data_IF_955149361745
#
_entry.id   IF_955149361745
#
_cell.length_a   1.000
_cell.length_b   1.000
_cell.length_c   1.000
_cell.angle_alpha   90.00
_cell.angle_beta   90.00
_cell.angle_gamma   90.00
#
_symmetry.space_group_name_H-M   'P 1'
#
loop_
_entity.id
_entity.type
_entity.pdbx_description
1 polymer ?
#
# COMPACT_ATOMS: atom_id res chain seq x y z
N UNK A 1 24.33 19.27 -39.10
CA UNK A 1 24.50 18.14 -40.40
C UNK A 1 22.90 17.07 -40.49
N UNK A 2 21.65 17.95 -40.79
CA UNK A 2 21.01 18.26 -42.15
C UNK A 2 20.20 16.97 -42.45
N UNK A 3 18.83 16.68 -41.68
CA UNK A 3 18.09 17.13 -42.86
C UNK A 3 16.58 16.98 -42.68
N UNK A 4 16.30 17.63 -43.44
CA UNK A 4 14.04 18.09 -43.36
C UNK A 4 13.73 16.91 -44.44
N UNK A 5 12.78 16.59 -44.43
CA UNK A 5 12.46 15.96 -45.61
C UNK A 5 10.55 16.33 -44.75
N UNK A 6 10.01 18.07 -45.59
CA UNK A 6 8.82 18.02 -45.87
C UNK A 6 8.25 17.20 -46.92
N UNK A 7 7.05 16.81 -46.92
CA UNK A 7 5.97 16.58 -48.51
C UNK A 7 4.97 16.60 -47.95
N UNK A 8 4.34 17.89 -48.38
CA UNK A 8 2.79 17.92 -48.88
C UNK A 8 2.30 17.26 -50.35
N UNK A 9 0.91 16.76 -49.94
CA UNK A 9 0.29 16.83 -51.28
C UNK A 9 -1.09 16.12 -50.64
N UNK A 10 -2.31 16.20 -51.69
CA UNK A 10 -2.94 17.34 -52.39
C UNK A 10 -4.50 16.98 -51.88
N UNK A 11 -5.13 18.07 -52.14
CA UNK A 11 -6.64 18.43 -51.98
C UNK A 11 -7.34 17.44 -53.11
N UNK A 12 -8.45 16.56 -52.53
CA UNK A 12 -9.48 16.47 -53.66
C UNK A 12 -11.02 16.28 -53.17
N UNK A 13 -11.41 17.62 -53.71
CA UNK A 13 -13.30 18.06 -53.80
C UNK A 13 -13.59 17.60 -54.77
N UNK A 14 -15.15 16.69 -54.83
CA UNK A 14 -16.08 16.23 -55.59
C UNK A 14 -17.13 15.62 -54.84
N UNK A 15 -18.22 15.60 -54.78
CA UNK A 15 -19.25 16.21 -55.22
C UNK A 15 -20.87 15.43 -54.77
N UNK A 16 -21.51 15.99 -54.52
CA UNK A 16 -23.17 15.30 -53.73
C UNK A 16 -23.68 14.74 -54.97
N UNK A 17 -24.00 13.89 -54.09
CA UNK A 17 -25.74 13.34 -54.47
C UNK A 17 -26.71 12.79 -53.44
N UNK A 18 -27.83 13.65 -53.89
CA UNK A 18 -29.33 13.31 -53.00
C UNK A 18 -29.73 12.30 -53.11
N UNK A 19 -30.38 11.07 -52.07
CA UNK A 19 -31.23 9.99 -52.29
C UNK A 19 -31.83 10.29 -51.20
N UNK A 20 -33.07 10.25 -51.30
CA UNK A 20 -33.86 10.46 -50.13
C UNK A 20 -34.60 8.23 -50.48
N UNK A 21 -34.71 7.84 -49.60
CA UNK A 21 -34.86 6.23 -49.63
C UNK A 21 -35.51 5.32 -48.01
N UNK A 22 -36.55 5.92 -47.84
CA UNK A 22 -37.29 4.90 -47.09
C UNK A 22 -36.89 3.85 -45.83
N UNK A 23 -36.82 3.88 -44.93
CA UNK A 23 -37.19 2.16 -43.96
C UNK A 23 -36.57 1.36 -43.97
N UNK A 24 -35.83 0.98 -42.40
CA UNK A 24 -35.17 0.03 -41.97
C UNK A 24 -34.61 0.62 -40.48
N UNK A 25 -35.66 0.07 -39.71
CA UNK A 25 -35.02 -0.43 -38.26
C UNK A 25 -34.12 -1.09 -38.22
N UNK A 26 -33.10 -0.55 -37.75
CA UNK A 26 -31.65 -1.36 -37.16
C UNK A 26 -31.16 -0.51 -35.94
N UNK A 27 -32.02 -1.39 -35.12
CA UNK A 27 -31.42 -1.22 -33.62
C UNK A 27 -29.89 -0.60 -33.57
N UNK A 28 -29.20 0.64 -33.47
CA UNK A 28 -28.03 1.15 -32.71
C UNK A 28 -28.07 0.29 -31.66
N UNK A 29 -27.01 -0.44 -31.29
CA UNK A 29 -26.32 -1.08 -30.31
C UNK A 29 -25.69 0.11 -29.64
N UNK A 30 -26.30 1.00 -28.62
CA UNK A 30 -25.52 1.70 -27.91
C UNK A 30 -25.00 0.90 -26.70
N UNK A 31 -23.67 1.04 -26.99
CA UNK A 31 -22.32 0.30 -25.99
C UNK A 31 -22.92 1.44 -24.90
N UNK A 32 -23.68 0.85 -23.89
CA UNK A 32 -23.61 1.45 -22.48
C UNK A 32 -22.16 1.05 -21.95
N UNK A 33 -21.22 2.30 -22.42
CA UNK A 33 -20.02 2.27 -21.16
C UNK A 33 -20.44 1.90 -19.69
N UNK A 34 -21.00 1.33 -19.16
CA UNK A 34 -21.12 1.14 -17.34
C UNK A 34 -19.85 2.00 -16.79
N UNK A 35 -19.94 3.29 -17.30
CA UNK A 35 -19.13 3.82 -15.65
C UNK A 35 -19.27 3.08 -14.34
N UNK A 36 -18.72 2.31 -14.23
CA UNK A 36 -18.54 1.65 -12.74
C UNK A 36 -18.14 3.08 -11.91
N UNK A 37 -19.66 3.54 -11.38
CA UNK A 37 -19.44 4.81 -10.44
C UNK A 37 -19.17 3.72 -9.34
N UNK A 38 -17.82 4.43 -8.64
CA UNK A 38 -16.81 3.93 -7.91
C UNK A 38 -17.84 4.29 -6.18
N UNK A 39 -18.50 3.30 -5.79
CA UNK A 39 -19.39 3.37 -4.84
C UNK A 39 -18.40 3.97 -3.37
N UNK A 40 -18.67 5.23 -3.31
CA UNK A 40 -17.38 5.46 -2.26
C UNK A 40 -17.89 4.01 -0.88
N UNK A 41 -17.44 3.69 -0.57
CA UNK A 41 -17.01 2.68 0.65
C UNK A 41 -17.95 0.98 0.16
N UNK A 42 -17.59 0.64 -1.02
CA UNK A 42 -17.40 -0.87 -1.73
C UNK A 42 -16.21 -1.28 -1.35
N UNK A 43 -15.08 -1.07 -0.73
CA UNK A 43 -13.70 -1.51 -1.04
C UNK A 43 -13.70 -1.76 0.94
N UNK A 44 -14.36 -1.92 1.96
CA UNK A 44 -14.29 -2.40 2.83
C UNK A 44 -13.94 -3.57 3.38
N UNK A 45 -13.08 -3.77 3.81
CA UNK A 45 -12.61 -5.45 4.30
C UNK A 45 -13.53 -5.84 4.88
N UNK A 46 -13.06 -7.22 5.79
CA UNK A 46 -13.90 -7.94 6.25
C UNK A 46 -14.16 -7.21 8.14
N UNK A 47 -13.44 -6.64 8.28
CA UNK A 47 -13.75 -5.93 9.53
C UNK A 47 -14.33 -4.44 9.55
N UNK A 48 -14.48 -4.27 7.94
CA UNK A 48 -15.47 -2.87 7.71
C UNK A 48 -14.06 -1.49 7.77
N UNK A 49 -13.43 -1.85 7.88
CA UNK A 49 -12.10 -1.05 6.86
C UNK A 49 -12.00 -0.43 5.80
N UNK A 50 -11.70 0.73 5.44
CA UNK A 50 -11.57 1.51 4.07
C UNK A 50 -10.55 1.45 3.34
N UNK A 51 -10.34 0.86 2.98
CA UNK A 51 -8.83 0.99 2.32
C UNK A 51 -8.75 1.79 1.39
N UNK A 52 -9.76 2.77 0.67
CA UNK A 52 -9.11 3.30 -0.02
C UNK A 52 -9.05 5.26 0.60
N UNK A 53 -9.63 5.08 1.58
CA UNK A 53 -9.38 6.16 2.78
C UNK A 53 -8.18 5.91 3.49
N UNK A 54 -7.40 4.71 3.50
CA UNK A 54 -6.22 4.16 3.79
C UNK A 54 -6.28 3.64 5.29
N UNK A 55 -7.27 3.35 5.69
CA UNK A 55 -7.47 2.74 7.00
C UNK A 55 -7.02 1.02 6.87
N UNK A 56 -6.42 0.78 7.59
CA UNK A 56 -6.39 -1.36 7.72
C UNK A 56 -6.58 -1.60 9.44
N UNK A 57 -7.19 -2.70 9.32
CA UNK A 57 -7.26 -3.27 10.91
C UNK A 57 -6.23 -3.72 11.16
N UNK A 58 -6.26 -3.53 12.54
CA UNK A 58 -4.44 -4.03 13.35
C UNK A 58 -5.40 -4.95 14.55
N UNK A 59 -4.49 -5.88 14.52
CA UNK A 59 -5.21 -6.85 15.45
C UNK A 59 -4.90 -6.73 17.31
N UNK A 60 -3.54 -5.59 17.20
CA UNK A 60 -3.33 -5.48 18.36
C UNK A 60 -3.75 -4.11 19.37
N UNK A 61 -4.27 -3.20 18.20
CA UNK A 61 -5.65 -2.20 18.63
C UNK A 61 -6.64 -2.63 18.14
N UNK A 62 -7.50 -3.46 18.00
CA UNK A 62 -8.94 -4.21 17.24
C UNK A 62 -9.82 -2.97 17.22
N UNK A 63 -8.59 -2.32 16.07
CA UNK A 63 -9.61 -1.02 15.23
C UNK A 63 -8.89 -0.68 14.31
N UNK A 64 -9.39 -0.04 13.21
CA UNK A 64 -9.30 0.49 11.93
C UNK A 64 -8.53 2.13 12.07
N UNK A 65 -7.21 1.32 11.92
CA UNK A 65 -5.77 2.44 12.09
C UNK A 65 -5.38 3.09 10.49
N UNK A 66 -5.07 4.06 10.31
CA UNK A 66 -4.08 4.42 9.45
C UNK A 66 -2.59 4.88 9.87
N UNK A 67 -1.98 3.40 8.85
CA UNK A 67 -0.40 3.35 9.64
C UNK A 67 0.81 4.32 9.96
N UNK A 68 0.09 5.32 8.99
CA UNK A 68 1.32 6.45 9.22
C UNK A 68 1.03 7.57 10.40
N UNK A 69 0.12 7.03 10.57
CA UNK A 69 -0.75 7.83 12.16
C UNK A 69 -0.67 7.22 13.65
N UNK A 70 -1.01 6.13 13.37
CA UNK A 70 -0.52 4.85 14.82
C UNK A 70 0.93 4.74 14.41
N UNK A 71 1.31 4.17 13.62
CA UNK A 71 2.70 3.09 13.49
C UNK A 71 4.31 4.12 13.60
N UNK A 72 5.09 3.33 14.11
CA UNK A 72 6.44 3.87 13.96
C UNK A 72 7.20 3.22 12.18
N UNK A 73 7.20 4.27 12.08
CA UNK A 73 7.94 3.83 10.05
C UNK A 73 9.28 3.26 10.70
N UNK A 74 9.70 2.43 9.56
CA UNK A 74 10.79 1.86 9.59
C UNK A 74 11.43 1.65 7.86
N UNK A 75 12.64 1.56 8.00
CA UNK A 75 13.10 1.60 6.82
C UNK A 75 14.14 0.49 6.67
N UNK A 76 13.90 -0.44 5.69
CA UNK A 76 15.00 -1.76 5.85
C UNK A 76 16.41 -1.27 5.11
N UNK A 77 17.09 -1.81 5.89
CA UNK A 77 18.76 -1.39 5.86
C UNK A 77 19.40 -2.01 4.90
N UNK A 78 19.06 -2.87 4.07
CA UNK A 78 19.44 -3.78 2.78
C UNK A 78 18.44 -3.09 1.70
N UNK A 79 17.49 -2.45 1.74
CA UNK A 79 16.75 -2.42 0.78
C UNK A 79 16.02 -0.53 1.02
N UNK A 80 16.05 0.07 0.22
CA UNK A 80 15.54 1.30 0.41
C UNK A 80 13.97 1.29 0.00
N UNK A 81 13.79 0.65 -0.75
CA UNK A 81 11.86 0.58 -1.11
C UNK A 81 11.31 -0.53 -0.15
N UNK A 82 11.77 -0.90 0.95
CA UNK A 82 11.39 -1.73 1.62
C UNK A 82 10.93 -0.87 2.94
N UNK A 83 9.85 -0.93 3.32
CA UNK A 83 9.49 0.03 4.76
C UNK A 83 8.46 -1.13 5.97
N UNK A 84 8.45 -0.74 7.10
CA UNK A 84 7.70 -1.63 7.72
C UNK A 84 7.01 -0.40 8.69
N UNK A 85 5.31 -1.01 9.35
CA UNK A 85 5.41 0.11 10.47
C UNK A 85 5.18 -1.17 11.47
N UNK A 86 5.40 -0.50 12.45
CA UNK A 86 5.85 -0.89 14.01
C UNK A 86 4.14 -0.18 14.98
N UNK A 87 3.30 -0.86 14.83
CA UNK A 87 2.22 -1.08 15.67
C UNK A 87 1.89 -1.68 17.57
N UNK A 88 2.32 -0.76 18.20
CA UNK A 88 1.96 -1.14 19.51
C UNK A 88 0.50 -1.24 19.97
N UNK A 89 0.59 -2.30 20.76
CA UNK A 89 -0.99 -2.00 21.52
C UNK A 89 -0.86 -1.11 22.50
N UNK A 90 -2.48 -1.02 22.95
CA UNK A 90 -2.38 0.28 23.93
C UNK A 90 -1.52 0.10 25.26
N UNK A 91 -1.15 -0.96 25.95
CA UNK A 91 -0.90 -1.19 26.79
C UNK A 91 0.78 -1.83 26.59
N UNK A 92 1.48 -1.97 25.32
CA UNK A 92 2.65 -1.93 24.84
C UNK A 92 3.02 -3.68 24.94
N UNK A 93 2.07 -4.28 25.16
CA UNK A 93 2.08 -5.72 25.43
C UNK A 93 2.63 -6.89 24.44
N UNK A 94 2.29 -5.64 23.03
CA UNK A 94 2.39 -6.72 22.01
C UNK A 94 2.54 -5.21 20.99
N UNK A 95 3.30 -5.58 19.63
CA UNK A 95 3.42 -4.97 18.39
C UNK A 95 3.36 -5.88 17.41
N UNK A 96 2.44 -5.45 16.60
CA UNK A 96 2.18 -5.81 15.04
C UNK A 96 3.01 -5.09 14.10
N UNK A 97 3.33 -5.88 13.44
CA UNK A 97 5.28 -5.40 11.99
C UNK A 97 3.71 -5.69 10.92
N UNK A 98 3.42 -4.32 10.10
CA UNK A 98 2.90 -3.94 8.82
C UNK A 98 4.17 -4.00 7.46
N UNK A 99 4.07 -4.81 7.08
CA UNK A 99 4.91 -5.00 5.85
C UNK A 99 4.42 -4.25 4.62
N UNK A 100 5.78 -3.68 3.59
CA UNK A 100 4.94 -3.08 2.79
C UNK A 100 5.13 -4.09 1.53
N UNK A 101 5.52 -4.95 1.73
CA UNK A 101 6.00 -5.76 0.44
C UNK A 101 4.69 -6.72 0.16
N UNK A 102 4.37 -7.09 -1.19
CA UNK A 102 2.87 -7.85 -1.34
C UNK A 102 3.29 -9.39 -1.03
N UNK A 103 2.32 -10.04 -0.42
CA UNK A 103 2.29 -11.29 -0.09
C UNK A 103 2.79 -11.51 1.29
N UNK A 104 3.56 -10.83 1.75
CA UNK A 104 4.38 -10.59 3.35
C UNK A 104 3.12 -10.66 4.10
N UNK A 105 2.65 -11.45 5.25
CA UNK A 105 1.92 -11.82 6.35
C UNK A 105 2.54 -10.62 7.30
N UNK A 106 1.24 -10.16 8.03
CA UNK A 106 1.65 -9.43 9.57
C UNK A 106 1.97 -9.98 10.59
N UNK A 107 3.21 -9.86 11.26
CA UNK A 107 3.37 -10.58 12.71
C UNK A 107 3.21 -9.83 13.84
N UNK A 108 2.88 -10.60 14.61
CA UNK A 108 2.12 -10.18 16.27
C UNK A 108 3.40 -10.84 17.18
N UNK A 109 4.01 -9.53 17.53
CA UNK A 109 5.10 -10.27 18.81
C UNK A 109 5.06 -9.78 19.90
N UNK A 110 5.08 -10.66 21.12
CA UNK A 110 4.77 -10.27 22.67
C UNK A 110 6.21 -9.71 23.06
N UNK A 111 5.68 -8.77 23.77
CA UNK A 111 6.94 -8.02 24.95
C UNK A 111 7.36 -8.87 25.58
N UNK A 112 8.70 -9.23 26.12
CA UNK A 112 9.79 -9.89 26.95
C UNK A 112 10.64 -8.70 27.80
N UNK A 113 10.67 -9.17 28.76
CA UNK A 113 11.82 -8.27 29.70
C UNK A 113 13.11 -8.79 29.49
N UNK A 114 13.63 -8.09 29.29
CA UNK A 114 15.48 -8.34 29.02
C UNK A 114 16.20 -8.80 30.63
N UNK A 115 17.02 -9.44 30.79
CA UNK A 115 17.65 -9.65 32.15
C UNK A 115 18.99 -8.32 32.15
N UNK A 116 18.96 -7.69 31.02
CA UNK A 116 19.95 -6.41 31.57
C UNK A 116 18.99 -5.33 32.09
N UNK A 117 17.54 -5.45 31.95
CA UNK A 117 16.43 -4.11 32.19
C UNK A 117 16.41 -4.30 30.82
N UNK A 118 15.40 -3.53 30.50
CA UNK A 118 14.33 -2.82 29.51
C UNK A 118 13.44 -4.21 29.07
N UNK A 119 13.07 -3.82 27.57
CA UNK A 119 11.88 -5.24 26.72
C UNK A 119 12.36 -5.10 25.70
N UNK A 120 11.92 -5.98 25.33
CA UNK A 120 12.04 -6.48 23.72
C UNK A 120 10.71 -6.86 23.16
N UNK A 121 10.63 -7.00 22.02
CA UNK A 121 9.49 -7.79 21.12
C UNK A 121 9.92 -9.00 20.69
N UNK A 122 9.11 -10.17 20.63
CA UNK A 122 9.44 -11.13 19.63
C UNK A 122 9.14 -12.78 20.47
N UNK A 123 8.67 -13.81 19.52
CA UNK A 123 8.13 -14.77 19.80
C UNK A 123 9.57 -15.79 20.45
N UNK A 124 9.47 -16.90 20.85
CA UNK A 124 10.78 -17.79 21.51
C UNK A 124 11.50 -18.08 20.72
N UNK A 125 11.58 -18.16 19.34
CA UNK A 125 12.22 -18.84 18.42
C UNK A 125 13.06 -17.65 18.12
N UNK A 126 14.61 -18.55 17.51
CA UNK A 126 15.90 -17.40 17.25
C UNK A 126 15.61 -16.95 15.64
N UNK A 127 14.41 -17.91 15.01
CA UNK A 127 14.17 -17.60 13.60
C UNK A 127 13.21 -16.17 13.23
N UNK A 128 12.94 -15.68 14.54
CA UNK A 128 11.56 -14.63 14.62
C UNK A 128 12.38 -13.44 14.30
N UNK A 129 11.69 -12.38 14.16
CA UNK A 129 12.29 -10.68 14.54
C UNK A 129 11.97 -10.60 15.95
N UNK A 130 13.07 -9.68 16.17
CA UNK A 130 12.88 -8.54 17.54
C UNK A 130 13.08 -7.37 17.49
N UNK A 131 12.11 -6.84 17.87
CA UNK A 131 11.93 -5.30 17.92
C UNK A 131 12.14 -4.79 19.40
N UNK A 132 13.43 -3.36 19.26
CA UNK A 132 13.64 -2.99 20.45
C UNK A 132 13.97 -1.66 20.10
N UNK A 133 14.08 -1.02 21.62
CA UNK A 133 14.57 0.54 21.84
C UNK A 133 15.93 0.62 21.77
N UNK A 134 16.59 1.01 21.32
CA UNK A 134 18.03 1.40 21.17
C UNK A 134 18.84 2.50 21.05
N UNK A 135 18.89 3.46 22.38
CA UNK A 135 19.65 4.18 21.94
C UNK A 135 18.82 5.69 21.65
N UNK A 136 17.10 5.53 21.70
CA UNK A 136 16.01 6.18 21.49
C UNK A 136 15.59 6.05 19.98
N UNK A 137 16.00 4.93 19.28
CA UNK A 137 15.12 4.55 18.35
C UNK A 137 15.04 3.34 17.75
N UNK A 138 13.71 3.07 17.34
CA UNK A 138 13.32 1.51 17.28
C UNK A 138 14.06 0.67 16.42
N UNK A 139 14.40 -0.71 16.42
CA UNK A 139 15.36 -1.52 15.34
C UNK A 139 14.34 -2.63 15.31
N UNK A 140 14.78 -3.16 14.81
CA UNK A 140 14.36 -4.74 14.44
C UNK A 140 15.48 -5.60 13.57
N UNK A 141 15.34 -6.77 14.25
CA UNK A 141 16.69 -7.62 14.27
C UNK A 141 16.17 -9.37 13.97
N UNK A 142 16.20 -10.23 13.16
CA UNK A 142 16.26 -11.38 12.68
C UNK A 142 17.89 -11.62 13.08
N UNK A 143 18.09 -12.64 13.57
CA UNK A 143 19.26 -13.68 13.65
C UNK A 143 20.54 -12.80 13.63
N UNK A 144 20.21 -12.23 14.67
CA UNK A 144 21.18 -10.62 15.37
C UNK A 144 21.41 -10.03 14.28
N UNK A 145 20.81 -9.80 12.98
CA UNK A 145 21.13 -9.44 12.04
C UNK A 145 20.20 -7.92 11.90
N UNK A 146 20.73 -6.46 11.76
CA UNK A 146 19.22 -5.36 11.54
C UNK A 146 19.14 -5.52 10.61
N UNK A 147 17.40 -5.56 10.20
CA UNK A 147 16.78 -5.69 9.34
C UNK A 147 16.43 -4.50 8.85
N UNK A 148 15.46 -3.59 10.15
CA UNK A 148 14.84 -2.49 10.08
C UNK A 148 15.21 -1.52 11.25
N UNK A 149 15.46 0.04 11.00
CA UNK A 149 15.82 0.51 11.97
C UNK A 149 14.57 1.97 11.32
N UNK A 150 14.45 2.69 12.50
CA UNK A 150 13.31 4.14 12.33
C UNK A 150 13.32 4.77 11.40
N UNK A 151 12.71 5.46 10.93
CA UNK A 151 13.19 6.77 10.20
C UNK A 151 13.30 7.49 10.27
N UNK A 152 14.23 8.34 10.89
CA UNK A 152 14.66 9.72 10.98
C UNK A 152 14.06 11.18 10.63
N UNK A 153 13.55 10.52 9.78
CA UNK A 153 12.77 11.68 9.07
C UNK A 153 11.06 12.11 9.20
N UNK A 154 10.57 10.67 9.84
CA UNK A 154 9.17 10.21 9.80
C UNK A 154 9.03 11.23 11.17
N UNK A 155 9.27 11.89 11.45
CA UNK A 155 8.89 12.21 13.41
C UNK A 155 8.16 13.89 12.05
#
# INVERSE_FOLDING_TARGET
>A
MNMKVVSKCLICAGALLTGCGNGGKKEAETSERKEKEAVVGSDKDEHGCIASAGYTWSEVQKDCIRLWEKGVRMNAVDDAGKTLFLVFSPDSTQVELFFSEEGVSNEILDRRGLPAGGYAWNVEDDDTKNVRLEDGEWTVSQRGRLIYQEDANGK
#
